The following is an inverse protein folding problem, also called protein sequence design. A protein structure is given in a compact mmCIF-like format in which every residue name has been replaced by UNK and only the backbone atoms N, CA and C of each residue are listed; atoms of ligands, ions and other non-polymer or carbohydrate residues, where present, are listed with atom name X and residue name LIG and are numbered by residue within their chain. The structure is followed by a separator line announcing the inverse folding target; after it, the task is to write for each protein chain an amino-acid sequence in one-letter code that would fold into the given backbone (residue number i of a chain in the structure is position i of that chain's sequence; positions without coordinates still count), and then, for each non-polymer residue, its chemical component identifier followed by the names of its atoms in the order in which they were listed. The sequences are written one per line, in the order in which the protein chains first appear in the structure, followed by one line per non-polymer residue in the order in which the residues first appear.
data_IF_183555317267
#
_entry.id   IF_183555317267
#
_cell.length_a   1.000
_cell.length_b   1.000
_cell.length_c   1.000
_cell.angle_alpha   90.00
_cell.angle_beta   90.00
_cell.angle_gamma   90.00
#
_symmetry.space_group_name_H-M   'P 1'
#
loop_
_entity.id
_entity.type
_entity.pdbx_description
1 polymer ?
#
# COMPACT_ATOMS: atom_id res chain seq x y z
N UNK A 1 3.17 28.60 -25.43
CA UNK A 1 3.37 29.40 -24.32
C UNK A 1 2.25 28.69 -23.42
N UNK A 2 2.46 27.73 -22.34
CA UNK A 2 1.72 28.10 -21.48
C UNK A 2 1.46 28.80 -20.74
N UNK A 3 0.23 29.55 -20.90
CA UNK A 3 -0.37 30.64 -19.92
C UNK A 3 -0.29 30.23 -18.59
N UNK A 4 -0.58 31.44 -17.57
CA UNK A 4 -0.98 31.30 -15.91
C UNK A 4 -2.43 30.26 -16.09
N UNK A 5 -3.16 30.36 -16.70
CA UNK A 5 -4.28 29.95 -16.60
C UNK A 5 -4.53 28.21 -16.58
N UNK A 6 -3.36 27.89 -17.89
CA UNK A 6 -3.39 26.56 -18.27
C UNK A 6 -2.42 25.91 -17.56
N UNK A 7 -1.57 26.42 -16.51
CA UNK A 7 -0.51 26.17 -15.63
C UNK A 7 -1.61 25.61 -14.51
N UNK A 8 -2.51 26.41 -14.47
CA UNK A 8 -3.57 26.21 -13.22
C UNK A 8 -4.33 25.12 -13.31
N UNK A 9 -4.95 25.01 -14.09
CA UNK A 9 -5.81 24.19 -14.64
C UNK A 9 -5.45 22.51 -14.62
N UNK A 10 -4.32 22.09 -15.50
CA UNK A 10 -3.14 21.13 -14.84
C UNK A 10 -2.81 20.83 -13.47
N UNK A 11 -2.84 21.67 -12.67
CA UNK A 11 -2.09 21.58 -10.71
C UNK A 11 -3.69 21.30 -10.23
N UNK A 12 -4.99 22.19 -10.37
CA UNK A 12 -6.05 21.57 -10.11
C UNK A 12 -6.46 20.09 -10.11
N UNK A 13 -6.19 19.39 -11.89
CA UNK A 13 -6.94 18.61 -12.18
C UNK A 13 -5.72 17.44 -11.60
N UNK A 14 -4.84 17.28 -11.66
CA UNK A 14 -3.79 16.89 -10.61
C UNK A 14 -3.80 16.43 -9.30
N UNK A 15 -4.14 17.52 -8.64
CA UNK A 15 -4.55 16.95 -7.31
C UNK A 15 -5.89 16.73 -7.08
N UNK A 16 -6.81 16.83 -7.97
CA UNK A 16 -7.85 15.80 -7.49
C UNK A 16 -8.13 14.64 -8.02
N UNK A 17 -7.00 14.49 -8.83
CA UNK A 17 -6.70 12.52 -9.33
C UNK A 17 -6.02 12.22 -8.02
N UNK A 18 -4.91 12.84 -7.67
CA UNK A 18 -4.58 12.90 -6.46
C UNK A 18 -5.18 12.56 -5.14
N UNK A 19 -5.83 13.12 -4.97
CA UNK A 19 -6.75 13.19 -4.03
C UNK A 19 -7.60 11.90 -3.97
N UNK A 20 -8.48 11.53 -5.22
CA UNK A 20 -9.12 10.67 -5.50
C UNK A 20 -8.58 8.70 -5.43
N UNK A 21 -7.48 8.85 -5.62
CA UNK A 21 -6.10 7.72 -5.83
C UNK A 21 -6.20 7.70 -4.58
N UNK A 22 -5.79 8.62 -3.62
CA UNK A 22 -5.51 8.25 -2.28
C UNK A 22 -6.96 7.69 -1.23
N UNK A 23 -7.46 8.08 -1.43
CA UNK A 23 -9.12 8.05 -0.51
C UNK A 23 -8.83 6.54 -1.19
N UNK A 24 -9.12 6.03 -2.92
CA UNK A 24 -9.22 4.96 -3.11
C UNK A 24 -7.73 3.86 -2.08
N UNK A 25 -6.94 4.18 -1.95
CA UNK A 25 -5.51 3.52 -1.42
C UNK A 25 -5.89 2.88 -0.04
N UNK A 26 -6.90 4.22 0.84
CA UNK A 26 -6.89 4.18 2.48
C UNK A 26 -7.87 3.47 2.58
N UNK A 27 -9.19 3.29 2.11
CA UNK A 27 -10.15 2.36 1.99
C UNK A 27 -9.50 1.00 1.78
N UNK A 28 -8.34 0.67 0.34
CA UNK A 28 -8.16 -0.48 0.18
C UNK A 28 -6.99 -1.36 1.46
N UNK A 29 -6.42 -0.14 2.21
CA UNK A 29 -5.31 -0.71 3.42
C UNK A 29 -6.09 -0.62 4.78
N UNK A 30 -7.60 -0.14 4.16
CA UNK A 30 -8.30 -0.34 6.06
C UNK A 30 -9.15 -1.45 5.81
N UNK A 31 -9.32 -1.75 4.98
CA UNK A 31 -9.95 -3.28 4.67
C UNK A 31 -8.81 -4.43 5.23
N UNK A 32 -7.48 -4.45 4.24
CA UNK A 32 -6.40 -5.30 4.86
C UNK A 32 -5.81 -5.36 6.27
N UNK A 33 -5.95 -4.15 7.02
CA UNK A 33 -5.16 -4.14 8.18
C UNK A 33 -6.64 -4.63 9.12
N UNK A 34 -8.35 -4.10 8.81
CA UNK A 34 -9.55 -4.95 9.49
C UNK A 34 -8.84 -6.51 9.44
N UNK A 35 -8.89 -6.96 7.93
CA UNK A 35 -8.50 -7.98 8.08
C UNK A 35 -7.55 -8.76 8.84
N UNK A 36 -6.58 -8.33 9.07
CA UNK A 36 -5.47 -8.75 9.72
C UNK A 36 -5.37 -8.24 11.51
N UNK A 37 -6.66 -7.76 11.85
CA UNK A 37 -6.62 -7.68 13.02
C UNK A 37 -6.14 -6.25 13.67
N UNK A 38 -6.14 -5.42 12.75
CA UNK A 38 -5.75 -4.17 13.58
C UNK A 38 -6.59 -3.06 12.98
N UNK A 39 -7.05 -1.76 13.91
CA UNK A 39 -7.83 -1.20 13.82
C UNK A 39 -7.47 -0.10 12.02
N UNK A 40 -8.73 -0.07 11.22
CA UNK A 40 -8.66 0.25 9.80
C UNK A 40 -8.16 1.56 9.27
N UNK A 41 -8.96 2.29 10.32
CA UNK A 41 -8.39 3.95 10.49
C UNK A 41 -6.83 4.48 10.25
N UNK A 42 -6.02 3.40 10.82
CA UNK A 42 -4.39 3.46 11.00
C UNK A 42 -4.14 3.72 9.39
N UNK A 43 -5.12 3.56 8.70
CA UNK A 43 -4.82 3.25 6.92
C UNK A 43 -4.30 4.76 6.28
N UNK A 44 -5.33 6.37 7.43
CA UNK A 44 -5.39 7.23 6.66
C UNK A 44 -4.13 7.79 7.29
N UNK A 45 -3.33 7.70 8.39
CA UNK A 45 -2.00 8.52 8.88
C UNK A 45 -0.91 8.12 7.80
N UNK A 46 -0.19 8.81 7.04
CA UNK A 46 1.09 8.43 6.07
C UNK A 46 1.89 7.66 6.54
N UNK A 47 2.12 8.02 7.95
CA UNK A 47 3.62 7.23 8.41
C UNK A 47 2.77 5.75 9.20
N UNK A 48 1.73 6.04 9.90
CA UNK A 48 0.87 4.70 10.80
C UNK A 48 0.82 3.79 9.77
N UNK A 49 0.37 4.00 8.89
CA UNK A 49 -0.54 2.89 7.33
C UNK A 49 1.34 2.56 6.84
N UNK A 50 2.60 3.23 6.79
CA UNK A 50 3.45 2.33 6.57
C UNK A 50 4.18 0.81 7.67
N UNK A 51 3.93 1.85 8.79
CA UNK A 51 4.37 1.03 9.97
C UNK A 51 3.63 0.03 9.92
N UNK A 52 2.05 -0.22 9.92
CA UNK A 52 1.28 -1.36 10.23
C UNK A 52 0.69 -2.46 9.19
N UNK A 53 1.63 -2.12 7.76
CA UNK A 53 1.77 -2.35 6.75
C UNK A 53 2.92 -3.54 6.55
N UNK A 54 3.72 -3.06 7.27
CA UNK A 54 5.15 -3.70 7.58
C UNK A 54 4.74 -4.63 8.49
N UNK A 55 4.04 -4.59 9.64
CA UNK A 55 3.73 -5.48 10.51
C UNK A 55 2.63 -6.61 10.03
N UNK A 56 1.79 -6.29 9.66
CA UNK A 56 1.08 -7.03 8.48
C UNK A 56 1.51 -8.24 7.65
N UNK A 57 2.90 -7.07 7.23
CA UNK A 57 3.81 -8.23 6.52
C UNK A 57 4.80 -9.22 7.34
N UNK A 58 4.53 -9.30 8.52
CA UNK A 58 5.32 -10.10 9.31
C UNK A 58 6.47 -9.45 10.39
N UNK A 59 7.05 -8.31 9.89
CA UNK A 59 8.16 -7.65 10.75
C UNK A 59 7.76 -6.95 11.67
N UNK A 60 8.75 -6.51 12.59
CA UNK A 60 8.94 -5.32 13.10
C UNK A 60 8.30 -3.71 12.76
N UNK A 61 7.49 -2.75 13.54
CA UNK A 61 7.30 -2.13 12.85
C UNK A 61 7.78 -1.15 12.56
N UNK A 62 9.09 -1.18 13.66
CA UNK A 62 10.18 -0.26 13.46
C UNK A 62 11.28 -0.41 12.37
N UNK A 63 11.20 -1.49 11.18
CA UNK A 63 11.76 -1.78 9.89
C UNK A 63 11.28 -0.84 9.10
N UNK A 64 9.84 0.19 9.30
CA UNK A 64 9.45 0.95 8.34
C UNK A 64 10.49 1.91 8.04
N UNK A 65 11.52 2.34 9.01
CA UNK A 65 12.24 3.17 9.01
C UNK A 65 13.42 2.98 7.66
N UNK A 66 13.11 1.46 7.47
CA UNK A 66 13.58 0.88 6.19
C UNK A 66 13.74 1.57 4.75
N UNK A 67 12.36 2.39 4.94
CA UNK A 67 11.83 2.91 3.64
C UNK A 67 12.53 4.61 3.16
N UNK A 68 13.54 5.13 4.66
CA UNK A 68 13.96 6.29 4.72
C UNK A 68 15.31 6.00 4.00
N UNK A 69 15.86 4.93 4.19
CA UNK A 69 17.01 4.83 3.22
C UNK A 69 16.48 4.47 1.97
N UNK A 70 17.18 4.99 0.64
CA UNK A 70 17.67 4.71 -0.79
C UNK A 70 18.00 3.62 -1.16
N UNK A 71 17.52 2.99 -1.86
CA UNK A 71 17.54 1.85 -2.79
C UNK A 71 17.55 0.91 -2.07
N UNK A 72 17.73 0.54 -0.76
CA UNK A 72 16.83 -0.22 0.47
C UNK A 72 15.64 -0.24 0.54
N UNK A 73 14.76 1.49 0.50
CA UNK A 73 13.38 1.07 0.64
C UNK A 73 12.41 0.11 -0.85
N UNK A 74 13.15 0.54 -1.90
CA UNK A 74 12.60 -0.32 -3.34
C UNK A 74 13.09 -1.79 -2.50
N UNK A 75 13.99 -2.84 -2.20
CA UNK A 75 13.65 -3.79 -2.43
C UNK A 75 13.34 -4.59 -1.08
N UNK A 76 12.99 -3.45 0.40
CA UNK A 76 12.44 -3.80 1.39
C UNK A 76 10.62 -3.46 0.83
N UNK A 77 10.25 -2.30 0.21
CA UNK A 77 9.04 -2.87 -0.30
C UNK A 77 8.79 -3.74 -1.63
N UNK A 78 9.45 -4.58 -2.10
CA UNK A 78 9.29 -5.80 -2.68
C UNK A 78 8.99 -6.90 -1.94
N UNK A 79 9.98 -7.01 -1.05
CA UNK A 79 10.22 -7.82 0.18
C UNK A 79 8.45 -7.85 1.10
N UNK A 80 8.26 -6.80 1.84
CA UNK A 80 6.78 -6.32 2.26
C UNK A 80 5.77 -6.81 1.12
N UNK A 81 5.42 -6.50 0.01
CA UNK A 81 5.18 -6.65 -0.85
C UNK A 81 4.98 -8.69 -0.97
N UNK A 82 6.04 -9.00 -1.20
CA UNK A 82 6.19 -10.29 -0.99
C UNK A 82 5.22 -11.38 -0.11
N UNK A 83 5.59 -10.83 0.82
CA UNK A 83 5.22 -11.18 2.48
C UNK A 83 3.71 -11.05 2.51
N UNK A 84 3.45 -9.84 2.19
CA UNK A 84 2.03 -9.59 2.29
C UNK A 84 0.91 -10.22 1.50
N UNK A 85 1.55 -10.54 0.23
CA UNK A 85 0.15 -11.76 -1.24
C UNK A 85 0.47 -12.96 -0.47
N UNK A 86 1.70 -13.44 -0.02
CA UNK A 86 1.44 -14.55 0.73
C UNK A 86 0.97 -14.31 2.09
N UNK A 87 0.47 -13.63 2.98
CA UNK A 87 0.11 -13.59 3.86
C UNK A 87 -1.64 -13.70 3.73
N UNK A 88 -2.12 -13.32 2.84
CA UNK A 88 -3.44 -13.36 1.99
C UNK A 88 -3.67 -14.49 0.73
N UNK A 89 -2.66 -15.57 0.88
CA UNK A 89 -2.55 -16.79 0.20
C UNK A 89 -2.29 -16.32 -1.51
N UNK A 90 -1.94 -15.17 -1.89
CA UNK A 90 -1.37 -15.22 -2.91
C UNK A 90 0.35 -15.36 -3.03
N UNK A 91 0.62 -15.89 -4.26
CA UNK A 91 1.88 -16.05 -4.99
C UNK A 91 2.86 -14.91 -4.99
N UNK A 92 4.50 -15.53 -5.06
CA UNK A 92 5.12 -14.33 -5.67
C UNK A 92 5.03 -13.16 -6.51
N UNK A 93 4.72 -14.01 -7.60
CA UNK A 93 4.76 -13.85 -9.31
C UNK A 93 3.36 -12.30 -8.89
N UNK A 94 2.18 -12.85 -8.56
CA UNK A 94 1.00 -12.27 -7.76
C UNK A 94 1.53 -10.76 -7.33
N UNK A 95 2.32 -11.27 -6.24
CA UNK A 95 2.70 -10.24 -5.51
C UNK A 95 3.71 -8.70 -6.15
N UNK A 96 4.67 -9.43 -6.73
CA UNK A 96 5.51 -8.57 -7.50
C UNK A 96 4.47 -7.74 -8.44
N UNK A 97 4.03 -8.30 -9.26
CA UNK A 97 3.32 -7.29 -10.70
C UNK A 97 2.28 -6.57 -9.98
N UNK A 98 1.26 -7.35 -8.40
CA UNK A 98 -0.08 -6.97 -8.82
C UNK A 98 0.77 -5.85 -7.47
N UNK A 99 1.41 -5.73 -6.64
CA UNK A 99 1.76 -4.78 -4.78
C UNK A 99 3.15 -4.14 -4.87
N UNK A 100 3.40 -4.52 -6.38
CA UNK A 100 4.72 -3.45 -6.63
C UNK A 100 4.56 -2.48 -8.05
N UNK A 101 4.05 -3.37 -9.32
CA UNK A 101 3.72 -3.04 -10.31
C UNK A 101 2.75 -2.24 -10.41
N UNK A 102 1.94 -2.98 -10.30
CA UNK A 102 0.09 -2.54 -10.21
C UNK A 102 -0.21 -1.90 -8.72
N UNK A 103 0.07 -1.67 -8.11
CA UNK A 103 -0.41 -1.39 -6.71
C UNK A 103 -0.95 -1.25 -6.24
N UNK A 104 -1.72 -0.08 -6.76
CA UNK A 104 -3.27 0.24 -6.79
C UNK A 104 -4.20 -0.87 -6.78
N UNK A 105 -4.17 -1.10 -8.16
CA UNK A 105 -5.31 -2.66 -8.15
C UNK A 105 -4.93 -4.02 -7.22
N UNK A 106 -3.45 -4.00 -7.01
CA UNK A 106 -3.12 -5.25 -5.83
C UNK A 106 -3.73 -4.96 -4.79
N UNK A 107 -3.50 -4.10 -4.57
CA UNK A 107 -4.00 -3.82 -2.87
C UNK A 107 -5.92 -3.27 -2.91
N UNK A 108 -5.99 -3.08 -3.61
CA UNK A 108 -7.58 -3.49 -3.71
C UNK A 108 -7.99 -4.50 -4.20
N UNK A 109 -7.68 -5.73 -4.59
CA UNK A 109 -7.50 -7.25 -4.88
C UNK A 109 -7.37 -7.66 -3.54
N UNK A 110 -6.45 -7.53 -2.66
CA UNK A 110 -5.79 -8.30 -1.31
C UNK A 110 -7.02 -7.20 -0.22
N UNK A 111 -7.45 -6.35 -0.39
CA UNK A 111 -8.42 -5.86 0.76
C UNK A 111 -9.89 -6.09 0.60
N UNK A 112 -10.37 -6.57 -0.77
CA UNK A 112 -11.66 -6.76 -1.03
C UNK A 112 -12.08 -8.15 -1.62
N UNK A 113 -10.82 -8.71 -1.65
CA UNK A 113 -11.02 -10.10 -2.03
C UNK A 113 -11.53 -11.48 -0.59
N UNK A 114 -12.19 -12.50 -0.82
CA UNK A 114 -12.68 -13.12 0.06
C UNK A 114 -11.16 -14.39 1.01
N UNK A 115 -10.08 -13.52 0.81
CA UNK A 115 -9.25 -13.87 1.01
C UNK A 115 -8.92 -13.67 2.58
N UNK A 116 -8.46 -14.80 3.67
CA UNK A 116 -8.17 -14.64 5.08
C UNK A 116 -7.14 -14.28 5.29
N UNK A 117 -6.79 -13.55 5.73
CA UNK A 117 -5.17 -12.85 6.39
C UNK A 117 -4.73 -14.58 7.23
N UNK A 118 -3.58 -14.69 7.09
CA UNK A 118 -3.01 -15.56 7.59
C UNK A 118 -1.70 -15.32 8.08
N UNK A 119 -1.31 -15.38 9.10
CA UNK A 119 0.18 -14.91 9.50
C UNK A 119 1.34 -16.22 9.38
N UNK A 120 0.87 -17.42 9.13
CA UNK A 120 1.54 -18.78 9.20
C UNK A 120 1.95 -18.79 7.91
N UNK A 121 1.54 -18.16 7.03
CA UNK A 121 2.55 -18.02 5.15
C UNK A 121 3.70 -17.26 5.28
N UNK A 122 3.89 -16.44 6.28
CA UNK A 122 4.89 -14.97 6.26
C UNK A 122 6.10 -15.61 7.19
#
# INVERSE_FOLDING_TARGET
MFDQTSIFALNTTNSLIGFAVYVLMVVALWRIFSKAGYPGWLAIIPIVNAIFLVKVAGFSGWMSLLYLIPIVNIVFHIIVAIRLGRAFGHGGVFSFFLLVVFWIIGYLIVGFSDDQYRSERI
#
